data_IF_017390294008
#
_entry.id   IF_017390294008
#
_cell.length_a   1.000
_cell.length_b   1.000
_cell.length_c   1.000
_cell.angle_alpha   90.00
_cell.angle_beta   90.00
_cell.angle_gamma   90.00
#
_symmetry.space_group_name_H-M   'P 1'
#
loop_
_entity.id
_entity.type
_entity.pdbx_description
1 polymer ?
#
# COMPACT_ATOMS: atom_id res chain seq x y z
N UNK A 1 -46.90 71.60 6.85
CA UNK A 1 -46.39 71.09 8.20
C UNK A 1 -47.62 70.12 8.20
N UNK A 2 -46.82 68.77 7.70
CA UNK A 2 -47.21 67.46 8.40
C UNK A 2 -46.55 66.44 7.36
N UNK A 3 -45.73 65.69 8.30
CA UNK A 3 -44.98 64.52 8.04
C UNK A 3 -45.65 63.40 7.94
N UNK A 4 -45.34 62.19 6.48
CA UNK A 4 -44.79 60.81 7.54
C UNK A 4 -44.76 59.88 6.11
N UNK A 5 -43.41 58.83 6.38
CA UNK A 5 -43.04 58.09 5.26
C UNK A 5 -43.65 56.85 5.36
N UNK A 6 -43.63 56.26 4.17
CA UNK A 6 -43.38 54.54 4.65
C UNK A 6 -42.82 54.59 2.74
N UNK A 7 -41.69 53.61 2.91
CA UNK A 7 -40.70 53.06 2.25
C UNK A 7 -41.63 51.01 1.65
N UNK A 8 -41.55 50.92 0.97
CA UNK A 8 -41.19 49.84 0.11
C UNK A 8 -40.61 48.86 -1.13
N UNK A 9 -39.37 48.48 -0.89
CA UNK A 9 -38.07 48.25 -1.89
C UNK A 9 -38.78 47.19 -3.25
N UNK A 10 -38.43 47.36 -4.50
CA UNK A 10 -39.08 46.54 -5.36
C UNK A 10 -37.59 45.42 -5.60
N UNK A 11 -38.31 44.48 -5.37
CA UNK A 11 -37.42 43.06 -5.94
C UNK A 11 -37.66 42.80 -7.31
N UNK A 12 -37.04 43.37 -8.45
CA UNK A 12 -37.08 42.93 -9.21
C UNK A 12 -35.54 42.58 -9.82
N UNK A 13 -34.98 41.96 -10.59
CA UNK A 13 -33.75 41.06 -10.77
C UNK A 13 -33.90 39.60 -11.14
N UNK A 14 -34.15 39.10 -12.38
CA UNK A 14 -33.17 38.41 -12.99
C UNK A 14 -33.00 37.11 -12.91
N UNK A 15 -32.96 36.05 -12.69
CA UNK A 15 -31.86 34.91 -13.02
C UNK A 15 -31.29 34.75 -14.22
N UNK A 16 -29.98 35.16 -13.53
CA UNK A 16 -28.56 35.57 -14.66
C UNK A 16 -28.56 33.76 -14.55
N UNK A 17 -28.76 33.24 -15.79
CA UNK A 17 -27.25 31.79 -16.72
C UNK A 17 -26.68 31.02 -16.02
N UNK A 18 -27.02 29.83 -15.81
CA UNK A 18 -26.23 29.07 -15.68
C UNK A 18 -25.73 28.29 -17.03
N UNK A 19 -24.32 29.21 -17.16
CA UNK A 19 -23.85 28.35 -18.26
C UNK A 19 -22.81 27.60 -17.68
N UNK A 20 -22.86 26.37 -18.57
CA UNK A 20 -22.24 24.94 -18.20
C UNK A 20 -21.12 25.33 -17.99
N UNK A 21 -20.12 25.25 -17.46
CA UNK A 21 -19.04 24.95 -17.13
C UNK A 21 -18.57 23.36 -17.54
N UNK A 22 -18.23 22.40 -18.59
CA UNK A 22 -17.91 21.05 -18.44
C UNK A 22 -17.30 20.71 -17.04
N UNK A 23 -17.71 20.15 -16.22
CA UNK A 23 -17.74 19.35 -15.06
C UNK A 23 -16.07 18.47 -15.22
N UNK A 24 -15.51 19.38 -15.08
CA UNK A 24 -13.89 19.09 -15.21
C UNK A 24 -14.26 17.77 -13.70
N UNK A 25 -14.35 16.34 -13.82
CA UNK A 25 -14.06 15.59 -12.85
C UNK A 25 -12.63 15.08 -13.27
N UNK A 26 -12.00 15.70 -13.29
CA UNK A 26 -10.63 16.00 -13.40
C UNK A 26 -10.84 16.30 -11.15
N UNK A 27 -10.01 15.77 -10.44
CA UNK A 27 -9.73 15.95 -9.62
C UNK A 27 -8.08 16.86 -9.71
N UNK A 28 -8.27 17.80 -9.42
CA UNK A 28 -7.29 18.81 -9.69
C UNK A 28 -5.65 18.53 -9.30
N UNK A 29 -4.84 18.11 -9.29
CA UNK A 29 -4.05 17.33 -9.04
C UNK A 29 -3.49 18.50 -8.45
N UNK A 30 -3.18 18.42 -7.13
CA UNK A 30 -2.19 19.60 -6.35
C UNK A 30 -1.27 19.99 -6.83
N UNK A 31 -0.79 21.35 -7.14
CA UNK A 31 0.58 21.87 -8.09
C UNK A 31 1.88 21.06 -7.03
N UNK A 32 2.32 20.53 -7.36
CA UNK A 32 3.59 20.16 -6.95
C UNK A 32 4.68 20.53 -5.60
N UNK A 33 4.06 20.57 -4.92
CA UNK A 33 5.01 21.49 -3.55
C UNK A 33 6.24 20.35 -3.30
N UNK A 34 7.15 20.70 -3.71
CA UNK A 34 8.49 20.18 -3.46
C UNK A 34 8.37 19.74 -2.00
N UNK A 35 9.58 18.98 -1.57
CA UNK A 35 9.87 18.80 -0.30
C UNK A 35 10.00 20.11 0.85
N UNK A 36 9.18 20.02 1.63
CA UNK A 36 9.81 21.36 2.52
C UNK A 36 10.33 20.47 4.06
N UNK A 37 11.30 21.78 4.43
CA UNK A 37 11.94 21.32 6.08
C UNK A 37 11.83 22.04 6.50
N UNK A 38 11.34 21.73 7.50
CA UNK A 38 11.22 23.63 8.76
C UNK A 38 12.39 23.57 9.72
N UNK A 39 13.02 24.46 9.94
CA UNK A 39 14.47 24.69 10.28
C UNK A 39 13.76 25.17 11.93
N UNK A 40 14.22 24.58 12.90
CA UNK A 40 14.16 25.95 14.08
C UNK A 40 15.79 25.97 14.51
N UNK A 41 15.71 27.46 14.37
CA UNK A 41 16.73 28.29 15.11
C UNK A 41 16.85 29.15 15.99
N UNK A 42 17.43 28.85 17.32
CA UNK A 42 17.03 29.51 18.36
C UNK A 42 18.10 30.50 18.86
N UNK A 43 18.10 31.91 18.56
CA UNK A 43 19.07 32.70 18.77
C UNK A 43 18.87 33.39 20.25
N UNK A 44 19.15 33.16 21.30
CA UNK A 44 19.19 33.62 22.86
C UNK A 44 17.80 33.03 23.05
N UNK A 45 17.16 34.03 22.84
CA UNK A 45 15.22 33.78 23.85
C UNK A 45 14.53 33.95 22.59
N UNK A 46 14.77 33.72 21.53
CA UNK A 46 14.13 34.53 20.11
C UNK A 46 14.24 32.65 19.24
N UNK A 47 12.78 31.94 19.11
CA UNK A 47 12.94 31.01 17.97
C UNK A 47 12.62 31.49 16.72
N UNK A 48 13.39 31.48 16.10
CA UNK A 48 12.86 31.69 14.47
C UNK A 48 12.82 30.00 13.93
N UNK A 49 11.70 29.61 13.02
CA UNK A 49 10.70 29.23 12.37
C UNK A 49 11.07 29.49 10.82
N UNK A 50 12.06 28.42 10.26
CA UNK A 50 11.78 28.94 8.66
C UNK A 50 11.60 27.67 7.51
N UNK A 51 10.94 27.86 6.76
CA UNK A 51 10.65 26.65 6.05
C UNK A 51 11.50 26.83 5.25
N UNK A 52 12.03 25.54 4.57
CA UNK A 52 13.00 25.86 3.56
C UNK A 52 12.30 24.71 2.33
N UNK A 53 12.40 24.92 1.23
CA UNK A 53 12.14 24.20 0.19
C UNK A 53 13.44 23.51 -0.63
N UNK A 54 13.37 22.18 -0.31
CA UNK A 54 14.58 21.07 -1.14
C UNK A 54 13.80 20.76 -2.41
N UNK A 55 15.19 20.07 -2.87
CA UNK A 55 15.22 19.83 -4.31
C UNK A 55 14.48 18.51 -4.42
N UNK A 56 12.91 18.15 -5.32
CA UNK A 56 12.91 17.10 -5.75
C UNK A 56 13.26 16.21 -6.36
N UNK A 57 13.09 15.18 -6.60
CA UNK A 57 14.03 14.25 -7.52
C UNK A 57 13.40 14.48 -9.17
N UNK A 58 13.88 14.42 -9.91
CA UNK A 58 13.08 14.34 -11.30
C UNK A 58 12.16 13.53 -11.48
N UNK A 59 11.37 13.79 -12.60
CA UNK A 59 10.12 12.84 -12.61
C UNK A 59 11.14 11.64 -13.70
N UNK A 60 11.30 10.17 -13.56
CA UNK A 60 11.60 9.68 -14.78
C UNK A 60 11.17 9.46 -16.34
N UNK A 61 11.88 8.86 -16.98
CA UNK A 61 11.31 9.12 -18.58
C UNK A 61 10.18 8.61 -18.57
N UNK A 62 9.77 9.16 -20.31
CA UNK A 62 8.24 8.65 -20.56
C UNK A 62 7.64 7.51 -20.06
N UNK A 63 6.90 7.36 -19.48
CA UNK A 63 6.09 6.59 -19.54
C UNK A 63 5.52 5.63 -20.43
N UNK A 64 5.41 4.25 -20.15
CA UNK A 64 5.06 2.88 -21.23
C UNK A 64 3.50 3.28 -21.70
N UNK A 65 2.74 3.54 -20.63
CA UNK A 65 1.41 3.85 -20.91
C UNK A 65 0.80 5.17 -20.69
N UNK A 66 0.43 6.47 -21.46
CA UNK A 66 0.53 7.99 -20.97
C UNK A 66 -1.08 7.75 -21.06
N UNK A 67 -1.62 7.03 -20.98
CA UNK A 67 -3.18 6.62 -20.93
C UNK A 67 -3.59 6.54 -19.59
N UNK A 68 -2.94 5.72 -18.38
CA UNK A 68 -3.12 5.43 -17.14
C UNK A 68 -2.97 6.95 -16.04
N UNK A 69 -4.35 6.60 -15.12
CA UNK A 69 -4.83 7.49 -14.47
C UNK A 69 -3.68 7.65 -13.19
N UNK A 70 -3.60 6.46 -12.88
CA UNK A 70 -2.75 6.20 -11.31
C UNK A 70 -1.31 6.10 -12.07
N UNK A 71 0.06 6.61 -10.65
CA UNK A 71 1.21 6.25 -11.63
C UNK A 71 1.36 4.32 -11.67
N UNK A 72 0.77 3.91 -10.99
CA UNK A 72 1.25 2.51 -10.92
C UNK A 72 0.51 1.70 -12.49
N UNK A 73 -0.63 2.52 -12.79
CA UNK A 73 -1.47 2.13 -14.01
C UNK A 73 -0.42 2.59 -15.18
N UNK A 74 -0.03 3.87 -14.84
CA UNK A 74 0.95 4.44 -15.89
C UNK A 74 2.29 3.73 -16.37
N UNK A 75 2.76 2.83 -15.34
CA UNK A 75 3.79 1.94 -15.12
C UNK A 75 3.85 0.25 -15.84
N UNK A 76 2.25 0.21 -16.23
CA UNK A 76 1.72 -1.11 -16.49
C UNK A 76 2.30 -2.22 -15.19
N UNK A 77 2.37 -2.14 -13.85
CA UNK A 77 2.74 -2.51 -12.71
C UNK A 77 1.39 -2.81 -12.06
N UNK A 78 0.60 -3.01 -12.30
CA UNK A 78 -0.98 -3.27 -11.65
C UNK A 78 -0.62 -4.84 -11.56
N UNK A 79 -0.85 -5.78 -10.23
CA UNK A 79 -0.60 -7.32 -9.98
C UNK A 79 0.71 -7.78 -10.02
N UNK A 80 1.34 -6.77 -10.16
CA UNK A 80 2.91 -7.02 -10.44
C UNK A 80 4.03 -6.77 -9.63
N UNK A 81 3.48 -6.43 -8.69
CA UNK A 81 4.36 -5.91 -7.44
C UNK A 81 3.86 -6.48 -5.85
N UNK A 82 5.05 -6.74 -4.70
CA UNK A 82 4.37 -7.36 -3.77
C UNK A 82 5.68 -6.87 -2.88
N UNK A 83 5.36 -7.47 -1.39
CA UNK A 83 6.16 -6.50 -0.78
C UNK A 83 7.59 -6.62 0.10
N UNK A 84 8.24 -7.34 -1.29
CA UNK A 84 9.19 -7.61 -1.45
C UNK A 84 9.68 -6.28 -2.17
N UNK A 85 9.83 -5.46 -3.18
CA UNK A 85 9.42 -4.83 -3.90
C UNK A 85 10.11 -3.35 -3.20
N UNK A 86 11.10 -3.50 -2.49
CA UNK A 86 11.51 -2.40 -1.63
C UNK A 86 11.78 -1.20 -2.51
N UNK A 87 12.18 -0.99 -3.90
CA UNK A 87 12.65 0.07 -4.48
C UNK A 87 11.08 0.68 -4.84
N UNK A 88 9.69 -0.30 -5.15
CA UNK A 88 9.27 0.53 -5.81
C UNK A 88 8.16 1.56 -4.25
N UNK A 89 8.44 0.36 -3.31
CA UNK A 89 7.74 1.42 -1.76
C UNK A 89 8.22 1.82 -1.45
N UNK A 90 9.35 1.93 -1.58
CA UNK A 90 9.83 3.39 -0.63
C UNK A 90 9.65 4.43 -0.98
N UNK A 91 9.03 4.69 -2.67
CA UNK A 91 8.62 5.62 -2.95
C UNK A 91 7.80 6.56 -2.81
N UNK A 92 6.98 5.99 -2.26
CA UNK A 92 5.43 5.98 -1.22
C UNK A 92 5.37 6.36 0.18
N UNK A 93 6.72 6.35 1.06
CA UNK A 93 6.52 5.98 2.18
C UNK A 93 7.78 7.23 2.62
N UNK A 94 7.62 7.79 4.28
CA UNK A 94 7.80 9.02 4.43
C UNK A 94 8.95 8.32 5.25
N UNK A 95 10.34 9.05 5.66
CA UNK A 95 11.70 8.73 6.41
C UNK A 95 11.39 8.10 7.69
N UNK A 96 10.16 8.19 8.20
CA UNK A 96 10.08 7.42 9.48
C UNK A 96 9.20 6.41 9.15
N UNK A 97 9.01 5.98 8.28
CA UNK A 97 8.09 4.59 7.73
C UNK A 97 6.51 4.93 7.99
N UNK A 98 5.97 6.21 7.70
CA UNK A 98 4.78 6.47 7.40
C UNK A 98 4.12 6.57 6.01
N UNK A 99 3.07 6.09 5.85
CA UNK A 99 2.64 5.88 4.19
C UNK A 99 2.32 7.27 3.78
N UNK A 100 2.69 7.90 2.65
CA UNK A 100 2.20 9.18 2.11
C UNK A 100 0.67 9.03 2.05
N UNK A 101 -0.37 10.32 1.71
CA UNK A 101 -1.60 10.20 1.63
C UNK A 101 -1.86 10.40 0.32
N UNK A 102 -3.16 9.58 0.13
CA UNK A 102 -3.42 9.83 -1.65
C UNK A 102 -3.46 10.53 -2.26
N UNK A 103 -3.99 11.61 -1.78
CA UNK A 103 -4.07 13.03 -2.81
C UNK A 103 -2.98 13.51 -3.15
N UNK A 104 -1.64 12.66 -2.88
CA UNK A 104 -0.47 13.44 -2.90
C UNK A 104 0.28 12.58 -3.65
N UNK A 105 -0.05 11.45 -3.73
CA UNK A 105 0.69 10.20 -4.46
C UNK A 105 -0.01 9.87 -5.68
N UNK A 106 -1.72 10.72 -6.07
CA UNK A 106 -1.95 10.10 -7.00
C UNK A 106 -2.65 8.60 -7.29
N UNK A 107 -2.44 8.04 -6.16
CA UNK A 107 -2.52 6.79 -6.48
C UNK A 107 -4.25 6.18 -6.65
N UNK A 108 -4.39 4.81 -7.45
CA UNK A 108 -6.38 4.63 -7.27
C UNK A 108 -6.31 3.88 -6.19
N UNK A 109 -7.87 4.23 -5.69
CA UNK A 109 -7.66 3.76 -3.79
C UNK A 109 -7.79 2.36 -4.01
N UNK A 110 -7.87 1.22 -4.91
CA UNK A 110 -7.28 -0.12 -4.77
C UNK A 110 -5.72 -0.46 -4.43
N UNK A 111 -4.86 0.37 -5.33
CA UNK A 111 -3.33 0.47 -5.52
C UNK A 111 -2.64 0.70 -3.86
N UNK A 112 -3.98 2.40 -3.43
CA UNK A 112 -3.29 2.48 -2.54
C UNK A 112 -3.02 1.65 -1.51
N UNK A 113 -4.86 0.63 -1.22
CA UNK A 113 -4.55 -0.09 0.14
C UNK A 113 -3.63 -0.79 -0.09
N UNK A 114 -3.63 -1.37 -1.06
CA UNK A 114 -2.39 -2.93 -1.31
C UNK A 114 -1.11 -2.36 -1.04
N UNK A 115 -0.81 -0.97 -1.63
CA UNK A 115 0.82 -0.53 -1.06
C UNK A 115 1.04 -0.47 0.32
N UNK A 116 -0.46 -0.02 0.92
CA UNK A 116 0.15 0.19 2.33
C UNK A 116 0.30 -0.86 3.11
N UNK A 117 -0.74 -2.34 2.74
CA UNK A 117 -0.63 -3.56 3.22
C UNK A 117 0.69 -4.25 3.10
N UNK A 118 1.49 -3.68 1.93
CA UNK A 118 3.05 -4.27 0.95
C UNK A 118 3.81 -3.15 2.28
N UNK A 119 3.53 -2.03 2.88
CA UNK A 119 4.61 -1.40 3.74
C UNK A 119 4.26 -2.34 4.95
N UNK A 120 3.36 -2.41 5.26
CA UNK A 120 2.99 -2.93 6.49
C UNK A 120 3.49 -4.03 7.19
N UNK A 121 3.73 -5.33 5.61
CA UNK A 121 4.03 -6.19 5.72
C UNK A 121 5.98 -6.42 5.70
N UNK A 122 6.31 -5.21 4.78
CA UNK A 122 7.73 -5.03 4.68
C UNK A 122 8.65 -4.11 5.85
N UNK A 123 7.91 -3.75 6.89
CA UNK A 123 8.35 -3.65 8.32
C UNK A 123 8.20 -4.25 9.31
N UNK A 124 7.35 -5.17 9.09
CA UNK A 124 6.96 -6.15 10.05
C UNK A 124 8.27 -7.57 9.57
N UNK A 125 9.14 -7.58 8.34
CA UNK A 125 9.72 -8.06 8.10
C UNK A 125 10.83 -7.71 7.81
N UNK A 126 11.41 -6.36 8.28
CA UNK A 126 12.58 -6.11 8.50
C UNK A 126 13.28 -5.54 7.00
N UNK A 127 12.01 -5.25 6.01
CA UNK A 127 12.91 -4.90 5.17
C UNK A 127 13.80 -3.61 4.45
N UNK A 128 12.78 -2.45 5.40
CA UNK A 128 13.37 -0.74 5.68
C UNK A 128 13.93 -0.72 7.23
N UNK A 129 15.21 -1.26 6.66
CA UNK A 129 15.81 -0.93 8.13
C UNK A 129 16.26 0.86 8.19
N UNK A 130 16.31 1.34 7.88
CA UNK A 130 16.14 2.96 7.68
C UNK A 130 15.17 3.91 7.75
N UNK A 131 14.06 3.26 7.49
CA UNK A 131 12.88 3.62 7.67
C UNK A 131 12.04 4.04 9.19
N UNK A 132 12.63 3.49 10.36
CA UNK A 132 12.14 3.85 11.53
C UNK A 132 11.43 5.51 12.14
N UNK A 133 10.83 4.88 12.91
CA UNK A 133 10.67 6.14 13.78
C UNK A 133 11.75 6.78 14.26
N UNK A 134 12.10 8.02 14.71
CA UNK A 134 12.54 8.46 15.41
C UNK A 134 12.12 8.26 16.87
N UNK A 135 13.21 7.78 17.90
CA UNK A 135 13.14 7.57 19.35
C UNK A 135 13.26 8.99 19.99
N UNK A 136 13.23 9.31 21.14
CA UNK A 136 13.27 10.59 22.06
C UNK A 136 14.58 10.56 22.24
N UNK A 137 15.16 11.41 22.43
CA UNK A 137 17.00 11.21 23.43
C UNK A 137 17.19 10.93 24.69
N UNK A 138 17.94 10.00 24.67
CA UNK A 138 17.77 9.22 25.66
C UNK A 138 17.87 7.21 25.67
N UNK A 139 16.85 7.51 24.84
CA UNK A 139 15.89 5.96 24.42
C UNK A 139 16.60 4.91 24.30
N UNK A 140 17.33 4.33 25.04
CA UNK A 140 17.94 2.48 24.41
C UNK A 140 16.87 2.02 24.56
N UNK A 141 16.54 1.43 23.29
CA UNK A 141 15.93 0.27 23.20
C UNK A 141 16.41 -0.95 23.52
N UNK A 142 15.12 -1.75 24.41
CA UNK A 142 15.35 -2.92 25.04
C UNK A 142 15.74 -4.16 24.15
N UNK A 143 16.47 -5.07 24.23
CA UNK A 143 17.41 -6.25 23.55
C UNK A 143 15.59 -7.39 23.33
N UNK A 144 15.06 -7.51 22.26
CA UNK A 144 13.84 -8.49 22.32
C UNK A 144 14.08 -9.64 21.21
N UNK A 145 13.89 -10.82 21.22
CA UNK A 145 14.00 -11.72 20.73
C UNK A 145 13.89 -11.55 19.40
N UNK A 146 14.56 -11.41 18.58
CA UNK A 146 14.69 -11.52 16.71
C UNK A 146 14.12 -12.36 16.31
N UNK A 147 12.75 -12.52 15.97
CA UNK A 147 12.16 -13.46 15.24
C UNK A 147 12.33 -13.22 13.74
N UNK A 148 13.02 -14.32 12.76
CA UNK A 148 12.71 -14.28 11.34
C UNK A 148 11.08 -14.43 11.29
N UNK A 149 10.33 -13.03 10.56
CA UNK A 149 8.46 -13.20 10.26
C UNK A 149 8.79 -12.46 8.55
N UNK A 150 8.16 -13.16 7.72
CA UNK A 150 7.50 -12.49 6.58
C UNK A 150 5.95 -12.97 6.19
N UNK A 151 5.61 -12.03 5.65
CA UNK A 151 4.30 -12.78 4.67
C UNK A 151 2.99 -12.23 6.43
N UNK A 152 3.48 -11.52 6.82
CA UNK A 152 2.29 -11.80 8.25
C UNK A 152 1.30 -10.92 8.30
N UNK A 153 -0.08 -10.81 7.85
CA UNK A 153 -1.03 -9.34 7.85
C UNK A 153 -1.37 -8.64 9.04
N UNK A 154 -1.00 -9.72 10.19
CA UNK A 154 -1.39 -9.05 11.47
C UNK A 154 -0.32 -8.35 12.11
N UNK A 155 -0.57 -7.44 13.41
CA UNK A 155 0.67 -7.38 14.16
C UNK A 155 0.78 -8.16 15.19
N UNK A 156 2.48 -8.23 15.18
CA UNK A 156 2.52 -9.60 16.23
C UNK A 156 1.98 -9.38 17.68
N UNK A 157 1.39 -8.13 18.10
CA UNK A 157 0.96 -8.15 18.94
C UNK A 157 -0.46 -8.47 19.46
N UNK A 158 -0.94 -8.52 18.56
CA UNK A 158 -2.42 -8.35 18.25
C UNK A 158 -2.95 -9.52 18.25
N UNK A 159 -2.13 -10.44 17.73
CA UNK A 159 -2.24 -12.25 17.29
C UNK A 159 -2.76 -12.98 18.83
N UNK A 160 -3.11 -13.62 19.25
CA UNK A 160 -3.33 -14.35 20.40
C UNK A 160 -3.35 -15.79 19.68
N UNK A 161 -2.56 -16.84 20.72
CA UNK A 161 -2.36 -18.33 20.38
C UNK A 161 -4.12 -18.47 20.09
N UNK A 162 -3.88 -19.64 19.55
CA UNK A 162 -5.20 -20.66 18.88
C UNK A 162 -4.79 -21.78 19.57
N UNK A 163 -5.46 -22.28 21.21
CA UNK A 163 -5.43 -23.15 21.66
C UNK A 163 -6.19 -24.72 21.48
N UNK A 164 -7.00 -24.10 20.73
CA UNK A 164 -8.50 -24.75 20.41
C UNK A 164 -8.45 -24.81 18.77
N UNK A 165 -8.02 -25.83 18.17
CA UNK A 165 -7.42 -25.36 16.51
C UNK A 165 -9.31 -26.45 16.02
N UNK A 166 -9.99 -27.08 17.18
CA UNK A 166 -11.33 -27.86 15.91
C UNK A 166 -10.85 -29.15 15.58
N UNK A 167 -11.87 -29.95 15.57
CA UNK A 167 -11.64 -30.93 14.49
C UNK A 167 -11.75 -30.45 12.84
N UNK A 168 -11.56 -31.33 12.10
CA UNK A 168 -10.99 -30.71 10.85
C UNK A 168 -12.39 -30.31 9.92
N UNK A 169 -13.75 -30.97 10.48
CA UNK A 169 -14.74 -29.24 9.83
C UNK A 169 -14.68 -28.18 10.29
N UNK A 170 -14.25 -28.08 11.34
CA UNK A 170 -14.43 -26.68 11.99
C UNK A 170 -13.09 -26.04 12.17
N UNK A 171 -12.03 -26.34 11.88
CA UNK A 171 -10.45 -26.34 11.70
C UNK A 171 -10.46 -24.68 12.04
N UNK A 172 -10.06 -23.96 12.69
CA UNK A 172 -9.26 -22.75 12.95
C UNK A 172 -8.19 -22.88 11.90
N UNK A 173 -8.15 -21.88 11.11
CA UNK A 173 -6.53 -21.95 10.09
C UNK A 173 -6.22 -20.73 10.63
N UNK A 174 -4.81 -21.03 10.53
CA UNK A 174 -3.81 -19.18 10.79
C UNK A 174 -4.06 -18.71 9.09
N UNK A 175 -4.58 -17.40 9.64
CA UNK A 175 -4.20 -16.80 8.24
C UNK A 175 -2.77 -16.43 7.70
N UNK A 176 -2.35 -17.54 6.47
CA UNK A 176 -1.74 -17.62 5.84
C UNK A 176 -1.75 -16.73 4.80
N UNK A 177 -1.34 -15.22 4.59
CA UNK A 177 -1.33 -14.36 3.35
C UNK A 177 -2.78 -13.63 3.51
N UNK A 178 -2.39 -12.28 3.02
CA UNK A 178 -2.95 -11.03 2.58
C UNK A 178 -4.10 -11.05 1.36
N UNK A 179 -5.61 -11.72 1.36
CA UNK A 179 -6.35 -11.39 0.24
C UNK A 179 -5.91 -10.38 -0.74
N UNK A 180 -4.97 -9.84 -1.03
CA UNK A 180 -4.72 -9.25 -2.13
C UNK A 180 -5.03 -9.45 -3.57
N UNK A 181 -4.85 -11.18 -3.98
CA UNK A 181 -5.78 -10.91 -5.20
C UNK A 181 -7.03 -11.58 -4.91
N UNK A 182 -7.76 -11.14 -4.00
CA UNK A 182 -9.51 -11.40 -3.40
C UNK A 182 -10.63 -10.30 -4.29
N UNK A 183 -9.69 -8.77 -4.32
CA UNK A 183 -10.67 -7.52 -4.76
C UNK A 183 -11.09 -7.89 -6.21
N UNK A 184 -10.28 -9.20 -7.11
CA UNK A 184 -10.74 -9.05 -8.52
C UNK A 184 -11.85 -10.14 -8.57
N UNK A 185 -12.11 -10.95 -7.60
CA UNK A 185 -13.34 -11.81 -8.09
C UNK A 185 -14.42 -11.63 -7.55
N UNK A 186 -14.92 -10.12 -6.56
CA UNK A 186 -16.16 -9.69 -5.87
C UNK A 186 -16.47 -9.17 -7.08
N UNK A 187 -16.26 -8.70 -7.98
CA UNK A 187 -16.76 -7.96 -9.07
C UNK A 187 -17.36 -8.97 -10.04
N UNK A 188 -18.92 -8.99 -10.01
CA UNK A 188 -19.87 -9.82 -10.96
C UNK A 188 -19.51 -9.63 -12.17
N UNK A 189 -18.65 -10.95 -12.56
CA UNK A 189 -19.43 -11.60 -14.24
C UNK A 189 -19.41 -12.68 -13.92
N UNK A 190 -20.53 -13.40 -13.61
CA UNK A 190 -20.77 -15.19 -13.97
C UNK A 190 -20.08 -15.68 -14.95
N UNK A 191 -19.14 -16.16 -14.99
CA UNK A 191 -18.20 -17.37 -15.29
C UNK A 191 -18.89 -18.49 -14.99
N UNK A 192 -19.46 -19.52 -16.17
CA UNK A 192 -19.93 -21.04 -15.71
C UNK A 192 -18.93 -21.86 -15.53
N UNK A 193 -18.81 -22.65 -14.40
CA UNK A 193 -18.07 -23.52 -13.61
C UNK A 193 -18.23 -24.58 -14.68
N UNK A 194 -18.45 -24.60 -15.92
CA UNK A 194 -18.47 -26.18 -17.10
C UNK A 194 -17.60 -25.38 -18.08
N UNK A 195 -16.63 -25.20 -18.23
CA UNK A 195 -15.54 -25.42 -19.44
C UNK A 195 -14.31 -25.75 -19.66
N UNK A 196 -13.38 -26.43 -18.56
CA UNK A 196 -12.31 -26.89 -18.81
C UNK A 196 -12.54 -28.75 -18.44
N UNK A 197 -12.70 -29.61 -18.93
CA UNK A 197 -12.37 -30.92 -19.38
C UNK A 197 -12.35 -30.61 -21.08
N UNK A 198 -11.12 -30.92 -21.53
CA UNK A 198 -11.29 -31.37 -22.58
C UNK A 198 -9.63 -31.08 -23.12
N UNK A 199 -8.61 -31.82 -23.11
CA UNK A 199 -7.67 -31.83 -24.47
C UNK A 199 -6.35 -31.54 -24.93
N UNK A 200 -5.34 -31.81 -24.68
CA UNK A 200 -4.23 -31.03 -25.37
C UNK A 200 -2.82 -31.58 -24.80
N UNK A 201 -2.38 -32.45 -25.07
CA UNK A 201 -1.49 -33.23 -25.60
C UNK A 201 -0.18 -32.86 -25.09
N UNK A 202 0.85 -34.27 -24.49
CA UNK A 202 2.33 -34.28 -24.40
C UNK A 202 3.09 -33.42 -24.96
N UNK A 203 4.03 -33.24 -24.09
CA UNK A 203 5.38 -32.84 -24.34
C UNK A 203 6.11 -34.09 -25.05
N UNK A 204 7.09 -33.34 -26.34
CA UNK A 204 8.45 -34.01 -26.30
C UNK A 204 9.08 -33.31 -26.76
N UNK A 205 10.16 -32.85 -26.33
CA UNK A 205 11.41 -31.98 -26.64
C UNK A 205 12.85 -32.93 -25.48
N UNK A 206 13.83 -33.25 -26.26
CA UNK A 206 14.98 -33.70 -25.56
C UNK A 206 16.34 -32.00 -26.31
N UNK A 207 16.75 -31.97 -26.04
CA UNK A 207 18.35 -32.62 -24.39
C UNK A 207 18.98 -30.81 -24.61
N UNK A 208 19.98 -31.18 -24.24
CA UNK A 208 20.48 -31.59 -22.49
C UNK A 208 21.77 -30.13 -21.78
N UNK A 209 22.28 -30.70 -20.62
CA UNK A 209 23.62 -29.96 -19.94
C UNK A 209 22.79 -29.65 -18.97
N UNK A 210 23.85 -30.06 -17.47
CA UNK A 210 24.19 -29.46 -16.33
C UNK A 210 23.34 -29.76 -15.34
N UNK A 211 23.46 -31.00 -14.67
CA UNK A 211 22.96 -31.45 -13.29
C UNK A 211 24.59 -30.56 -11.97
N UNK A 212 24.26 -31.14 -10.98
CA UNK A 212 23.60 -31.67 -10.15
C UNK A 212 23.28 -30.94 -9.24
N UNK A 213 22.22 -30.69 -8.43
CA UNK A 213 22.27 -30.75 -6.50
C UNK A 213 20.68 -30.84 -6.25
N UNK A 214 20.28 -32.46 -5.78
CA UNK A 214 19.72 -33.29 -5.13
C UNK A 214 19.56 -32.30 -3.53
N UNK A 215 18.56 -31.56 -3.10
CA UNK A 215 18.38 -31.27 -1.81
C UNK A 215 17.35 -32.02 -1.51
N UNK A 216 17.27 -33.41 -1.51
CA UNK A 216 16.04 -34.49 -0.79
C UNK A 216 16.28 -33.58 0.58
N UNK A 217 15.06 -32.71 0.62
CA UNK A 217 14.33 -32.99 2.18
C UNK A 217 13.95 -33.80 2.68
N UNK A 218 14.02 -34.84 3.23
CA UNK A 218 13.87 -36.21 3.68
C UNK A 218 12.91 -35.42 4.84
N UNK A 219 11.90 -36.38 5.22
CA UNK A 219 11.18 -36.15 6.34
C UNK A 219 11.60 -36.91 7.39
N UNK A 220 12.35 -36.32 8.43
CA UNK A 220 12.39 -36.76 9.88
C UNK A 220 11.24 -37.63 10.41
N UNK A 221 11.34 -39.09 10.36
CA UNK A 221 9.82 -39.76 10.62
C UNK A 221 10.95 -40.20 12.23
N UNK A 222 10.58 -39.37 13.22
CA UNK A 222 10.56 -39.94 14.48
C UNK A 222 10.19 -41.60 14.59
N UNK A 223 11.23 -42.42 15.11
CA UNK A 223 10.82 -43.85 15.54
C UNK A 223 10.37 -43.66 16.72
N UNK A 224 9.21 -44.68 16.75
CA UNK A 224 8.11 -45.71 17.58
C UNK A 224 9.54 -46.62 18.30
N UNK A 225 9.42 -46.78 19.31
CA UNK A 225 10.57 -47.77 19.79
C UNK A 225 8.87 -48.52 21.04
N UNK A 226 8.88 -50.00 20.39
CA UNK A 226 7.72 -50.69 20.79
C UNK A 226 8.71 -51.20 22.09
N UNK A 227 8.56 -51.08 23.27
CA UNK A 227 8.62 -51.67 24.73
C UNK A 227 7.86 -53.77 24.68
N UNK A 228 8.46 -54.02 24.66
CA UNK A 228 7.92 -55.57 25.09
C UNK A 228 6.47 -55.41 25.08
#
# INVERSE_FOLDING_TARGET
MAALNVLVTGCGRLFRGLVGLPAANGWARPAARGFREVVEIQEGKTTIIEGRITETPQESPLPPNPSGQCPICRWNLKHKYGYEDVLLLSQFIRPHGGMLPRRITGLCQEEHRKIEECVKMAHRAGLLPNHRPRLPEGFIPKSKPQLNRYLTRWSPRSVKPIYNKGHRWNKAWPPLQHEGQVYVLLTGAHVDVATVLGAGSVEEGLDPECGPHTLLIKPCCGSISHTK
#
